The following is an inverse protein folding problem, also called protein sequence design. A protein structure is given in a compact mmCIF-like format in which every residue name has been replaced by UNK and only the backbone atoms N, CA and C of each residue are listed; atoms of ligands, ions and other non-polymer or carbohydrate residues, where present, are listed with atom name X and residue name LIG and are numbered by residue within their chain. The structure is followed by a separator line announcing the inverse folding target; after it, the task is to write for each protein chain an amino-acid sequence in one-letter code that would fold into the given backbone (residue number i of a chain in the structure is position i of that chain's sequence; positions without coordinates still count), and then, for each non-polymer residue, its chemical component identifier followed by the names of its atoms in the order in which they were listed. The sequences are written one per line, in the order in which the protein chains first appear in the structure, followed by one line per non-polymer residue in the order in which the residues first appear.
data_IF_306325177327
#
_entry.id   IF_306325177327
#
_cell.length_a   1.000
_cell.length_b   1.000
_cell.length_c   1.000
_cell.angle_alpha   90.00
_cell.angle_beta   90.00
_cell.angle_gamma   90.00
#
_symmetry.space_group_name_H-M   'P 1'
#
loop_
_entity.id
_entity.type
_entity.pdbx_description
1 polymer ?
#
# COMPACT_ATOMS: atom_id res chain seq x y z
N UNK A 1 7.02 -15.48 -29.39
CA UNK A 1 8.65 -14.73 -28.99
C UNK A 1 8.98 -14.54 -27.43
N UNK A 2 10.00 -14.50 -27.53
CA UNK A 2 10.88 -14.54 -25.88
C UNK A 2 10.08 -13.70 -24.96
N UNK A 3 9.37 -12.26 -25.50
CA UNK A 3 8.51 -11.11 -24.47
C UNK A 3 7.35 -12.42 -24.43
N UNK A 4 6.76 -12.70 -25.46
CA UNK A 4 5.13 -12.93 -25.58
C UNK A 4 5.15 -14.69 -23.96
N UNK A 5 6.35 -15.36 -24.23
CA UNK A 5 6.48 -16.33 -23.60
C UNK A 5 6.57 -16.03 -22.41
N UNK A 6 7.36 -14.76 -21.86
CA UNK A 6 7.85 -14.76 -20.18
C UNK A 6 7.38 -13.26 -19.76
N UNK A 7 6.33 -12.96 -20.15
CA UNK A 7 6.35 -11.13 -20.24
C UNK A 7 5.72 -10.96 -18.64
N UNK A 8 4.63 -12.01 -18.11
CA UNK A 8 4.56 -12.40 -16.62
C UNK A 8 5.54 -13.08 -15.93
N UNK A 9 6.85 -13.55 -16.28
CA UNK A 9 7.64 -14.59 -15.32
C UNK A 9 8.72 -13.63 -14.79
N UNK A 10 9.10 -12.33 -15.32
CA UNK A 10 9.90 -11.39 -14.92
C UNK A 10 9.19 -10.27 -14.10
N UNK A 11 9.77 -9.59 -12.92
CA UNK A 11 9.37 -8.40 -11.91
C UNK A 11 9.36 -7.25 -13.57
N UNK A 12 10.69 -7.24 -14.08
CA UNK A 12 10.83 -5.90 -14.72
C UNK A 12 11.39 -6.44 -16.86
N UNK A 13 11.24 -5.22 -17.49
CA UNK A 13 11.99 -5.89 -18.42
C UNK A 13 12.43 -4.36 -19.02
N UNK A 14 13.54 -4.31 -19.66
CA UNK A 14 14.40 -3.39 -19.79
C UNK A 14 14.80 -3.87 -21.68
N UNK A 15 14.10 -2.76 -22.60
CA UNK A 15 14.53 -2.33 -24.10
C UNK A 15 15.76 -1.99 -24.36
N UNK A 16 16.74 -1.96 -24.99
CA UNK A 16 17.56 -1.30 -25.75
C UNK A 16 17.54 -0.93 -27.06
N UNK A 17 16.87 -0.16 -27.29
CA UNK A 17 16.95 0.63 -28.88
C UNK A 17 15.51 1.26 -28.77
N UNK A 18 14.37 1.84 -30.07
CA UNK A 18 13.66 2.50 -30.52
C UNK A 18 12.66 1.93 -29.32
N UNK A 19 11.82 3.07 -29.05
CA UNK A 19 10.36 2.97 -28.20
C UNK A 19 9.04 2.38 -29.12
N UNK A 20 9.60 2.55 -30.01
CA UNK A 20 8.26 1.92 -30.93
C UNK A 20 8.31 0.29 -31.06
N UNK A 21 9.63 -0.41 -30.86
CA UNK A 21 9.85 -1.54 -30.86
C UNK A 21 9.59 -2.36 -29.34
N UNK A 22 9.59 -1.55 -28.33
CA UNK A 22 9.47 -1.84 -27.12
C UNK A 22 7.78 -1.92 -27.07
N UNK A 23 7.02 -0.76 -27.38
CA UNK A 23 5.61 -1.06 -27.30
C UNK A 23 5.16 -2.03 -28.61
N UNK A 24 5.39 -2.12 -29.17
CA UNK A 24 4.76 -3.46 -30.24
C UNK A 24 4.82 -4.69 -29.66
N UNK A 25 6.20 -4.75 -29.02
CA UNK A 25 6.44 -5.89 -28.31
C UNK A 25 5.68 -6.15 -26.96
N UNK A 26 5.14 -5.45 -26.35
CA UNK A 26 4.35 -5.67 -25.49
C UNK A 26 2.56 -5.05 -24.91
N UNK A 27 2.36 -4.29 -26.09
CA UNK A 27 1.08 -4.95 -26.95
C UNK A 27 0.12 -4.95 -26.59
N UNK A 28 0.18 -6.26 -26.75
CA UNK A 28 -1.00 -7.34 -26.73
C UNK A 28 -0.82 -8.22 -25.46
N UNK A 29 0.12 -8.02 -24.76
CA UNK A 29 0.52 -8.47 -23.73
C UNK A 29 -0.24 -8.18 -22.04
N UNK A 30 -0.27 -6.57 -22.72
CA UNK A 30 -0.76 -5.17 -21.48
C UNK A 30 -1.92 -6.35 -20.72
N UNK A 31 -2.15 -6.36 -19.80
CA UNK A 31 -2.89 -7.04 -18.96
C UNK A 31 -3.74 -6.04 -18.24
N UNK A 32 -3.41 -5.87 -16.89
CA UNK A 32 -3.65 -4.85 -15.94
C UNK A 32 -2.83 -4.34 -15.03
N UNK A 33 -2.87 -3.45 -14.62
CA UNK A 33 -1.90 -2.35 -14.18
C UNK A 33 -0.96 -2.59 -12.73
N UNK A 34 -1.98 -3.41 -11.89
CA UNK A 34 -1.44 -4.15 -10.84
C UNK A 34 -0.70 -5.21 -10.56
N UNK A 35 -0.54 -5.55 -12.14
CA UNK A 35 0.02 -7.28 -12.47
C UNK A 35 0.96 -7.56 -13.45
N UNK A 36 1.17 -6.29 -14.39
CA UNK A 36 1.54 -6.11 -14.92
C UNK A 36 3.35 -5.87 -15.03
N UNK A 37 4.17 -6.88 -15.31
CA UNK A 37 5.82 -6.21 -15.07
C UNK A 37 6.32 -5.00 -15.19
N UNK A 38 6.76 -4.23 -14.84
CA UNK A 38 7.86 -2.95 -14.78
C UNK A 38 8.44 -3.19 -16.54
N UNK A 39 8.37 -1.98 -17.61
CA UNK A 39 8.50 -2.24 -18.47
C UNK A 39 9.83 -0.74 -18.68
N UNK A 40 10.70 -0.48 -19.01
CA UNK A 40 11.43 0.56 -19.24
C UNK A 40 12.60 0.42 -20.78
N UNK A 41 12.41 1.58 -21.33
CA UNK A 41 12.72 1.32 -22.53
C UNK A 41 13.94 2.45 -22.35
N UNK A 42 15.94 2.01 -22.70
CA UNK A 42 16.54 2.86 -23.00
C UNK A 42 16.75 2.77 -24.42
N UNK A 43 17.40 4.48 -25.19
CA UNK A 43 17.61 4.55 -26.52
C UNK A 43 18.58 3.95 -26.61
N UNK A 44 18.98 3.66 -28.30
CA UNK A 44 19.86 2.95 -28.64
C UNK A 44 21.34 3.55 -28.35
N UNK A 45 21.51 5.25 -27.92
CA UNK A 45 23.01 6.01 -27.55
C UNK A 45 22.85 5.93 -26.21
N UNK A 46 21.60 5.38 -25.28
CA UNK A 46 21.94 5.24 -23.49
C UNK A 46 21.61 6.85 -23.11
N UNK A 47 21.09 7.87 -23.97
CA UNK A 47 20.83 8.86 -23.43
C UNK A 47 19.53 9.14 -22.55
N UNK A 48 18.99 8.65 -23.10
CA UNK A 48 17.57 8.44 -22.31
C UNK A 48 16.79 7.13 -21.85
N UNK A 49 16.54 7.21 -20.44
CA UNK A 49 16.15 5.74 -19.40
C UNK A 49 14.22 6.01 -18.91
N UNK A 50 13.55 5.70 -20.64
CA UNK A 50 12.19 5.69 -20.32
C UNK A 50 10.98 4.95 -19.43
N UNK A 51 10.39 5.20 -18.50
CA UNK A 51 9.66 4.29 -17.78
C UNK A 51 8.44 4.10 -18.79
N UNK A 52 7.74 3.24 -19.34
CA UNK A 52 7.16 2.49 -20.42
C UNK A 52 5.21 2.37 -19.40
N UNK A 53 5.70 1.35 -19.08
CA UNK A 53 4.41 0.40 -18.37
C UNK A 53 5.04 0.13 -16.60
N UNK A 54 3.80 0.57 -15.93
CA UNK A 54 3.75 0.00 -14.44
C UNK A 54 4.98 0.60 -14.11
N UNK A 55 4.71 1.99 -13.66
CA UNK A 55 5.65 2.84 -13.66
C UNK A 55 5.69 3.26 -11.72
N UNK A 56 4.15 3.21 -11.30
CA UNK A 56 4.00 3.02 -9.67
C UNK A 56 3.82 1.95 -8.90
N UNK A 57 3.58 1.26 -9.50
CA UNK A 57 3.06 -0.39 -8.65
C UNK A 57 4.33 -1.66 -9.49
N UNK A 58 4.40 -1.61 -10.07
CA UNK A 58 5.52 -2.74 -10.87
C UNK A 58 6.71 -1.76 -10.59
N UNK A 59 7.22 -0.50 -10.27
CA UNK A 59 8.18 -0.28 -9.22
C UNK A 59 9.38 0.38 -11.50
N UNK A 60 8.80 0.60 -12.02
CA UNK A 60 9.59 1.03 -13.40
C UNK A 60 9.90 2.72 -12.98
N UNK A 61 9.59 3.41 -12.14
CA UNK A 61 9.56 4.82 -11.81
C UNK A 61 11.32 4.99 -11.39
N UNK A 62 11.29 4.14 -10.49
CA UNK A 62 12.16 4.12 -9.42
C UNK A 62 13.38 3.58 -10.60
N UNK A 63 13.04 2.33 -10.95
CA UNK A 63 14.24 1.57 -11.78
C UNK A 63 14.95 2.64 -12.63
N UNK A 64 13.69 3.12 -13.22
CA UNK A 64 14.01 4.30 -14.34
C UNK A 64 14.87 5.37 -14.04
N UNK A 65 14.77 5.92 -12.62
CA UNK A 65 15.85 6.93 -11.62
C UNK A 65 17.07 6.02 -11.79
N UNK A 66 16.91 4.66 -11.45
CA UNK A 66 18.35 3.92 -10.59
C UNK A 66 19.34 3.69 -11.91
N UNK A 67 18.81 3.20 -13.00
CA UNK A 67 19.16 2.98 -14.35
C UNK A 67 19.78 4.29 -14.81
N UNK A 68 19.16 5.48 -15.21
CA UNK A 68 19.40 6.85 -15.61
C UNK A 68 20.49 7.19 -14.82
N UNK A 69 20.44 6.99 -13.39
CA UNK A 69 21.72 7.79 -12.76
C UNK A 69 23.15 6.60 -12.99
N UNK A 70 23.34 5.29 -13.34
CA UNK A 70 23.64 4.23 -13.19
C UNK A 70 24.52 4.83 -14.97
N UNK A 71 23.86 5.40 -15.56
CA UNK A 71 24.01 5.52 -17.19
C UNK A 71 24.74 6.88 -17.17
N UNK A 72 24.50 7.71 -16.20
CA UNK A 72 24.85 9.34 -16.48
C UNK A 72 23.70 10.04 -17.50
N UNK A 73 22.33 8.78 -17.59
CA UNK A 73 21.42 9.43 -18.72
C UNK A 73 20.48 10.30 -17.58
N UNK A 74 19.35 10.96 -18.85
CA UNK A 74 17.99 11.04 -18.37
C UNK A 74 17.37 10.71 -18.28
N UNK A 75 16.54 10.45 -16.91
CA UNK A 75 15.49 9.70 -16.36
C UNK A 75 14.22 10.56 -17.24
N UNK A 76 13.27 9.76 -18.21
CA UNK A 76 12.19 10.18 -18.64
C UNK A 76 10.83 9.50 -17.44
N UNK A 77 10.36 9.94 -16.78
CA UNK A 77 8.97 9.73 -16.25
C UNK A 77 7.79 10.76 -16.17
N UNK A 78 6.97 10.01 -16.85
CA UNK A 78 5.64 10.71 -16.66
C UNK A 78 4.43 10.78 -16.62
N UNK A 79 4.24 9.98 -15.15
CA UNK A 79 3.33 10.11 -14.26
C UNK A 79 3.12 11.55 -13.57
N UNK A 80 2.11 11.78 -13.12
CA UNK A 80 1.52 13.29 -12.70
C UNK A 80 2.14 13.20 -11.07
N UNK A 81 2.12 11.95 -10.54
CA UNK A 81 2.30 12.28 -9.20
C UNK A 81 3.59 12.37 -9.01
N UNK A 82 4.28 11.91 -10.00
CA UNK A 82 6.14 12.22 -9.97
C UNK A 82 6.15 13.86 -10.22
N UNK A 83 5.40 14.04 -11.01
CA UNK A 83 5.99 15.24 -12.00
C UNK A 83 5.54 16.52 -10.81
N UNK A 84 4.52 16.21 -10.17
CA UNK A 84 3.82 17.15 -8.94
C UNK A 84 4.30 17.48 -7.85
N UNK A 85 5.17 16.24 -7.39
CA UNK A 85 5.66 16.20 -6.30
C UNK A 85 4.86 15.47 -5.08
N UNK A 86 3.33 15.12 -5.61
CA UNK A 86 2.22 14.81 -4.74
C UNK A 86 2.04 13.50 -4.03
N UNK A 87 1.80 12.39 -3.43
CA UNK A 87 2.06 11.02 -3.06
C UNK A 87 1.21 10.49 -3.39
N UNK A 88 2.13 9.12 -4.14
CA UNK A 88 1.23 7.94 -4.72
C UNK A 88 0.46 7.60 -3.97
N UNK A 89 -0.91 7.58 -4.00
CA UNK A 89 -1.38 6.85 -2.33
C UNK A 89 -1.52 5.46 -2.55
N UNK A 90 -1.91 4.98 -4.08
CA UNK A 90 -1.75 3.30 -4.51
C UNK A 90 -0.55 3.05 -3.85
N UNK A 91 0.31 3.33 -3.74
CA UNK A 91 1.66 2.99 -3.53
C UNK A 91 1.69 2.66 -1.76
N UNK A 92 1.29 3.15 -0.74
CA UNK A 92 1.10 3.08 0.44
C UNK A 92 0.98 1.82 0.96
N UNK A 93 -0.05 1.28 0.59
CA UNK A 93 -0.16 -0.32 0.93
C UNK A 93 1.24 -1.19 1.00
N UNK A 94 2.16 -1.39 -0.31
CA UNK A 94 3.40 -1.73 -0.42
C UNK A 94 4.25 -0.86 0.12
N UNK A 95 4.36 0.41 0.02
CA UNK A 95 5.61 1.05 1.12
C UNK A 95 5.87 1.04 2.35
N UNK A 96 4.65 0.83 2.98
CA UNK A 96 4.62 1.14 4.57
C UNK A 96 3.89 -0.43 4.96
N UNK A 97 3.32 -1.05 4.01
CA UNK A 97 2.71 -2.50 4.72
C UNK A 97 1.30 -2.23 5.41
N UNK A 98 0.62 -1.34 4.89
CA UNK A 98 -0.30 -0.87 5.42
C UNK A 98 -1.38 -1.10 4.85
N UNK A 99 -2.81 -2.43 5.16
CA UNK A 99 -3.63 -2.40 4.37
C UNK A 99 -4.71 -1.50 4.38
N UNK A 100 -5.53 -1.18 2.85
CA UNK A 100 -6.09 0.11 2.52
C UNK A 100 -7.74 -0.39 2.39
N UNK A 101 -8.41 0.61 2.97
CA UNK A 101 -9.67 0.25 2.38
C UNK A 101 -10.20 1.90 1.85
N UNK A 102 -11.19 1.76 1.54
CA UNK A 102 -12.27 3.26 0.90
C UNK A 102 -13.85 3.03 0.93
N UNK A 103 -14.39 3.80 1.26
CA UNK A 103 -15.82 3.82 1.03
C UNK A 103 -16.35 4.41 -0.64
N UNK A 104 -15.39 4.58 -1.39
CA UNK A 104 -15.81 4.86 -2.60
C UNK A 104 -15.77 3.41 -3.30
N UNK A 105 -16.28 3.39 -4.89
CA UNK A 105 -16.50 2.57 -5.74
C UNK A 105 -15.31 1.49 -6.13
N UNK A 106 -14.00 2.44 -5.94
CA UNK A 106 -12.18 2.63 -6.19
C UNK A 106 -11.63 3.54 -5.76
N UNK A 107 -10.20 2.71 -5.54
CA UNK A 107 -9.48 3.86 -4.98
C UNK A 107 -9.17 4.93 -6.31
N UNK A 108 -9.74 5.05 -7.40
CA UNK A 108 -9.39 5.86 -8.76
C UNK A 108 -9.93 7.05 -8.36
N UNK A 109 -11.23 6.95 -7.72
CA UNK A 109 -11.64 8.45 -7.28
C UNK A 109 -11.17 9.18 -6.47
N UNK A 110 -11.03 8.77 -5.23
CA UNK A 110 -10.55 9.54 -3.94
C UNK A 110 -8.68 9.97 -4.48
N UNK A 111 -8.36 8.99 -4.95
CA UNK A 111 -7.06 9.01 -5.76
C UNK A 111 -6.97 10.64 -7.06
N UNK A 112 -8.01 10.66 -7.80
CA UNK A 112 -8.00 11.56 -8.49
C UNK A 112 -8.53 13.15 -8.21
N UNK A 113 -9.17 13.03 -6.51
CA UNK A 113 -9.64 14.51 -6.30
C UNK A 113 -8.16 14.87 -5.27
N UNK A 114 -7.26 14.03 -4.72
CA UNK A 114 -6.05 14.03 -4.42
C UNK A 114 -5.12 15.08 -5.39
N UNK A 115 -5.11 13.91 -6.72
CA UNK A 115 -4.43 14.53 -7.85
C UNK A 115 -4.78 15.97 -8.40
N UNK A 116 -5.93 16.20 -8.07
CA UNK A 116 -6.48 17.39 -8.74
C UNK A 116 -6.44 18.65 -7.57
N UNK A 117 -5.50 18.11 -6.33
CA UNK A 117 -5.25 19.28 -5.50
C UNK A 117 -6.60 20.24 -4.92
N UNK A 118 -7.64 19.03 -4.54
CA UNK A 118 -8.71 19.15 -3.94
C UNK A 118 -8.34 18.99 -2.70
N UNK A 119 -9.37 20.01 -1.45
CA UNK A 119 -8.79 19.79 0.26
C UNK A 119 -9.50 19.08 0.58
N UNK A 120 -7.93 18.46 1.23
CA UNK A 120 -8.09 17.05 1.76
C UNK A 120 -7.46 17.57 3.34
N UNK A 121 -8.05 16.07 4.87
CA UNK A 121 -7.72 16.01 5.56
C UNK A 121 -7.29 14.81 5.65
N UNK A 122 -5.73 14.97 6.38
CA UNK A 122 -5.33 13.72 6.67
C UNK A 122 -5.14 13.21 8.31
N UNK A 123 -5.45 12.68 8.69
CA UNK A 123 -5.91 12.06 9.95
C UNK A 123 -4.82 11.45 10.00
N UNK A 124 -3.91 11.27 11.25
CA UNK A 124 -3.05 10.74 11.92
C UNK A 124 -3.28 10.52 13.06
N UNK A 125 -3.54 9.10 13.80
CA UNK A 125 -3.66 8.12 14.70
C UNK A 125 -2.56 7.18 15.51
N UNK A 126 -1.90 7.04 15.09
CA UNK A 126 -0.28 6.48 14.72
C UNK A 126 0.56 6.92 14.88
N UNK A 127 1.68 6.84 15.36
CA UNK A 127 3.07 7.19 14.96
C UNK A 127 4.04 6.67 14.74
N UNK A 128 4.73 6.35 13.23
CA UNK A 128 5.42 5.40 12.95
C UNK A 128 6.13 5.85 11.69
N UNK A 129 7.49 5.30 10.99
CA UNK A 129 7.96 6.16 10.07
C UNK A 129 7.29 6.30 8.95
N UNK A 130 6.11 5.79 8.65
CA UNK A 130 5.27 6.57 7.32
C UNK A 130 4.13 7.69 7.52
N UNK A 131 3.93 7.79 9.03
CA UNK A 131 2.80 9.18 9.89
C UNK A 131 4.24 10.19 9.69
N UNK A 132 5.05 10.50 9.89
CA UNK A 132 6.21 11.30 10.35
C UNK A 132 6.69 11.53 8.70
N UNK A 133 6.71 10.66 7.88
CA UNK A 133 7.15 11.28 6.38
C UNK A 133 5.73 11.61 6.16
N UNK A 134 4.69 11.12 5.84
CA UNK A 134 3.29 11.78 5.51
C UNK A 134 3.45 13.43 5.99
N UNK A 135 3.67 13.78 7.41
CA UNK A 135 3.58 14.72 7.94
C UNK A 135 4.26 15.93 7.44
N UNK A 136 5.83 15.07 7.05
CA UNK A 136 6.84 16.45 6.41
C UNK A 136 6.49 17.02 4.89
N UNK A 137 5.75 15.74 4.37
CA UNK A 137 5.96 15.79 2.86
C UNK A 137 4.99 15.98 2.81
N UNK A 138 4.05 16.50 3.10
CA UNK A 138 2.38 17.39 2.84
C UNK A 138 2.74 17.94 1.92
N UNK A 139 1.32 18.07 1.07
CA UNK A 139 0.93 18.88 0.06
C UNK A 139 0.40 20.34 0.80
N UNK A 140 0.28 21.48 0.06
CA UNK A 140 -0.24 22.97 0.76
C UNK A 140 -1.87 22.11 0.65
N UNK A 141 -2.99 21.89 -0.14
CA UNK A 141 -4.08 21.33 0.14
C UNK A 141 -4.66 20.16 1.01
N UNK A 142 -3.00 19.88 1.80
CA UNK A 142 -3.60 19.09 2.95
C UNK A 142 -3.29 19.64 4.13
N UNK A 143 -4.71 19.28 5.06
CA UNK A 143 -4.30 19.60 6.48
C UNK A 143 -4.32 18.69 7.44
N UNK A 144 -3.82 18.16 8.23
CA UNK A 144 -3.41 17.39 9.39
C UNK A 144 -3.97 17.76 10.45
N UNK A 145 -4.87 16.32 10.97
CA UNK A 145 -5.75 15.84 12.00
C UNK A 145 -5.05 15.05 12.94
N UNK A 146 -4.97 14.96 14.21
CA UNK A 146 -4.48 13.99 15.24
C UNK A 146 -5.18 13.61 16.30
N UNK A 147 -6.85 14.23 16.17
CA UNK A 147 -7.72 13.19 17.21
C UNK A 147 -9.04 13.34 15.75
N UNK A 148 -9.97 12.29 15.93
CA UNK A 148 -11.15 12.54 15.79
C UNK A 148 -12.46 13.93 15.27
N UNK A 149 -12.28 13.92 17.02
CA UNK A 149 -12.87 15.35 17.46
C UNK A 149 -12.60 16.67 16.89
N UNK A 150 -11.39 17.25 16.28
CA UNK A 150 -11.21 17.72 15.90
C UNK A 150 -11.74 17.89 13.92
N UNK A 151 -11.23 16.66 13.83
CA UNK A 151 -11.86 16.41 11.78
C UNK A 151 -13.14 16.29 11.70
N UNK A 152 -14.09 15.56 12.91
CA UNK A 152 -15.01 15.51 12.90
C UNK A 152 -16.15 16.07 12.54
N UNK A 153 -16.24 17.24 13.14
CA UNK A 153 -17.38 18.57 12.75
C UNK A 153 -16.76 19.70 11.78
N UNK A 154 -15.71 19.02 11.08
CA UNK A 154 -14.96 19.70 9.77
C UNK A 154 -15.22 18.61 8.29
N UNK A 155 -15.46 17.72 8.98
CA UNK A 155 -15.47 16.88 6.99
C UNK A 155 -15.98 17.43 6.35
N UNK A 156 -17.29 18.34 6.48
CA UNK A 156 -18.32 18.87 4.88
C UNK A 156 -17.15 20.07 4.68
N UNK A 157 -15.46 20.24 5.10
CA UNK A 157 -15.04 21.23 4.22
C UNK A 157 -13.69 20.68 3.29
N UNK A 158 -14.07 19.56 3.51
CA UNK A 158 -13.18 18.87 2.79
C UNK A 158 -13.34 17.34 1.51
N UNK A 159 -13.23 17.55 0.20
CA UNK A 159 -13.35 17.15 -1.12
C UNK A 159 -13.04 15.17 -0.72
N UNK A 160 -11.82 15.22 0.40
CA UNK A 160 -11.09 13.98 0.27
C UNK A 160 -10.77 14.11 1.90
N UNK A 161 -10.51 12.89 2.35
CA UNK A 161 -10.17 12.11 4.09
C UNK A 161 -9.34 11.21 3.65
N UNK A 162 -7.71 11.36 4.26
CA UNK A 162 -6.94 10.57 3.89
C UNK A 162 -6.95 10.04 5.84
N UNK A 163 -6.80 8.58 6.13
CA UNK A 163 -6.82 8.40 7.58
C UNK A 163 -6.25 7.31 8.10
N UNK A 164 -4.88 7.25 8.56
CA UNK A 164 -4.11 6.97 8.91
C UNK A 164 -3.96 5.80 10.55
N UNK A 165 -5.27 4.65 10.80
CA UNK A 165 -5.55 4.29 12.28
C UNK A 165 -5.55 2.81 12.10
N UNK A 166 -5.41 2.26 12.87
CA UNK A 166 -5.76 0.57 13.12
C UNK A 166 -7.81 0.65 13.52
N UNK A 167 -8.46 2.12 13.99
CA UNK A 167 -9.41 2.01 14.33
C UNK A 167 -10.22 2.26 12.89
N UNK A 168 -11.02 2.07 12.90
CA UNK A 168 -12.14 2.29 11.77
C UNK A 168 -12.44 3.54 12.04
N UNK A 169 -12.65 4.60 10.52
CA UNK A 169 -13.26 5.88 10.65
C UNK A 169 -14.24 5.75 10.01
N UNK A 170 -15.79 6.23 10.14
CA UNK A 170 -16.50 7.23 9.57
C UNK A 170 -16.86 8.25 8.95
N UNK A 171 -16.41 8.71 8.08
CA UNK A 171 -16.69 10.17 7.03
C UNK A 171 -18.34 10.16 6.54
N UNK A 172 -18.57 9.17 6.50
CA UNK A 172 -20.16 9.57 6.14
C UNK A 172 -20.25 9.66 4.71
N UNK A 173 -20.65 10.22 3.84
CA UNK A 173 -20.50 10.25 2.18
C UNK A 173 -19.08 11.03 1.70
N UNK A 174 -18.50 11.79 3.24
CA UNK A 174 -17.18 11.62 2.13
C UNK A 174 -16.31 10.97 1.71
N UNK A 175 -15.74 11.08 0.50
CA UNK A 175 -14.65 10.23 -0.28
C UNK A 175 -13.50 9.66 0.91
N UNK A 176 -12.67 8.48 0.84
CA UNK A 176 -12.28 8.49 2.42
C UNK A 176 -11.08 7.11 1.90
N UNK A 177 -10.11 7.55 2.01
CA UNK A 177 -9.01 6.31 1.72
C UNK A 177 -8.34 6.63 3.48
N UNK A 178 -8.78 4.99 3.97
CA UNK A 178 -8.13 4.38 4.92
C UNK A 178 -6.83 3.54 5.03
N UNK A 179 -6.01 3.77 5.19
CA UNK A 179 -4.98 3.17 5.53
C UNK A 179 -4.69 2.82 7.02
N UNK A 180 -4.43 1.25 7.27
CA UNK A 180 -5.00 0.28 8.26
C UNK A 180 -2.87 -0.25 9.03
N UNK A 181 -2.69 0.51 9.69
CA UNK A 181 -1.16 -0.05 9.97
C UNK A 181 -0.70 -0.97 10.76
N UNK A 182 0.35 -1.96 10.58
CA UNK A 182 -0.03 -3.17 11.62
C UNK A 182 0.41 -2.56 12.84
N UNK A 183 0.13 -2.10 13.63
CA UNK A 183 0.20 -1.26 15.25
C UNK A 183 0.01 -2.38 16.12
N UNK A 184 -0.98 -3.31 16.31
CA UNK A 184 -1.69 -4.24 17.31
C UNK A 184 -0.68 -4.73 17.68
N UNK A 185 -1.06 -5.66 18.85
CA UNK A 185 -0.15 -6.86 19.25
C UNK A 185 -1.63 -7.32 19.95
N UNK A 186 -1.68 -9.20 19.18
CA UNK A 186 -2.68 -9.93 20.19
C UNK A 186 -1.77 -10.72 21.30
N UNK A 187 -2.21 -10.65 22.49
CA UNK A 187 -1.81 -12.05 22.94
C UNK A 187 -3.28 -13.12 22.91
N UNK A 188 -2.33 -14.54 22.76
CA UNK A 188 -3.33 -15.82 22.92
C UNK A 188 -2.55 -16.59 23.87
N UNK A 189 -4.20 -16.87 24.81
CA UNK A 189 -4.49 -18.10 25.70
C UNK A 189 -5.46 -18.88 25.67
N UNK A 190 -4.84 -20.36 25.64
CA UNK A 190 -6.34 -21.15 25.52
C UNK A 190 -6.12 -22.94 25.69
N UNK A 191 -7.16 -23.40 25.98
CA UNK A 191 -6.75 -24.39 26.80
C UNK A 191 -6.19 -25.17 25.62
N UNK A 192 -5.76 -26.39 26.03
CA UNK A 192 -4.61 -27.49 25.11
C UNK A 192 -5.24 -28.10 24.06
N UNK A 193 -4.42 -28.13 22.66
CA UNK A 193 -4.99 -28.51 21.83
C UNK A 193 -6.31 -27.92 21.42
N UNK A 194 -6.58 -26.59 21.35
CA UNK A 194 -7.66 -25.72 21.13
C UNK A 194 -7.97 -25.56 19.58
N UNK A 195 -9.05 -26.26 19.04
CA UNK A 195 -9.31 -26.21 17.58
C UNK A 195 -9.59 -25.19 17.18
N UNK A 196 -8.93 -24.49 16.13
CA UNK A 196 -9.22 -22.85 15.16
C UNK A 196 -10.67 -22.74 14.97
N UNK A 197 -11.22 -24.02 14.67
CA UNK A 197 -12.40 -24.16 13.91
C UNK A 197 -13.66 -22.92 14.89
N UNK A 198 -14.13 -21.87 13.50
CA UNK A 198 -14.92 -20.94 14.32
C UNK A 198 -14.42 -19.95 15.35
N UNK A 199 -13.07 -20.22 15.91
CA UNK A 199 -12.59 -19.18 17.10
C UNK A 199 -12.03 -18.00 16.15
N UNK A 200 -11.21 -18.07 15.51
CA UNK A 200 -10.29 -17.68 14.34
C UNK A 200 -11.00 -16.19 14.17
N UNK A 201 -12.77 -16.90 13.17
CA UNK A 201 -13.34 -16.03 12.69
C UNK A 201 -14.37 -15.66 13.98
N UNK A 202 -14.53 -15.96 15.18
CA UNK A 202 -14.99 -15.35 16.31
C UNK A 202 -14.06 -14.19 16.85
N UNK A 203 -12.95 -14.53 17.06
CA UNK A 203 -11.53 -13.60 17.41
C UNK A 203 -11.37 -12.11 16.33
N UNK A 204 -11.54 -12.48 15.21
CA UNK A 204 -11.51 -11.15 13.90
C UNK A 204 -13.12 -10.65 14.16
N UNK A 205 -14.06 -11.52 14.85
CA UNK A 205 -15.26 -10.58 14.88
C UNK A 205 -15.65 -9.85 16.00
N UNK A 206 -14.86 -9.97 16.97
CA UNK A 206 -14.68 -9.16 18.11
C UNK A 206 -14.13 -8.05 17.94
N UNK A 207 -12.73 -7.70 17.24
CA UNK A 207 -12.14 -7.21 16.94
C UNK A 207 -12.43 -5.90 16.10
N UNK A 208 -13.69 -6.35 15.06
CA UNK A 208 -14.25 -5.69 13.82
C UNK A 208 -15.42 -5.06 14.96
N UNK A 209 -15.95 -5.41 16.35
CA UNK A 209 -17.30 -5.38 16.56
C UNK A 209 -16.71 -4.02 17.92
N UNK A 210 -15.12 -4.39 18.60
CA UNK A 210 -14.55 -3.30 19.03
C UNK A 210 -13.88 -1.90 18.37
N UNK A 211 -14.72 -2.06 17.42
CA UNK A 211 -14.17 -1.15 15.88
C UNK A 211 -12.87 -0.81 15.11
N UNK A 212 -11.78 -2.09 15.35
CA UNK A 212 -10.51 -1.90 15.09
C UNK A 212 -10.38 -2.88 13.69
N UNK A 213 -9.50 -2.96 12.78
CA UNK A 213 -9.16 -4.21 11.83
C UNK A 213 -8.44 -5.18 12.45
N UNK A 214 -8.70 -5.99 12.11
CA UNK A 214 -7.82 -7.50 12.27
C UNK A 214 -6.25 -7.46 11.69
N UNK A 215 -6.77 -6.66 10.33
CA UNK A 215 -5.48 -6.00 9.63
C UNK A 215 -4.40 -5.72 10.47
N UNK A 216 -4.80 -4.61 11.09
CA UNK A 216 -3.77 -3.61 12.20
C UNK A 216 -3.16 -4.63 13.23
N UNK A 217 -3.20 -5.90 13.23
CA UNK A 217 -2.27 -6.69 14.28
C UNK A 217 -1.03 -7.15 12.84
N UNK A 218 0.07 -6.55 13.98
CA UNK A 218 1.42 -6.75 13.51
C UNK A 218 2.00 -7.51 14.31
N UNK A 219 1.37 -8.13 15.44
CA UNK A 219 2.36 -9.10 16.48
C UNK A 219 1.03 -9.86 16.79
N UNK A 220 1.49 -11.24 16.96
CA UNK A 220 1.27 -12.56 17.63
C UNK A 220 1.71 -13.10 18.44
N UNK A 221 1.37 -12.93 20.03
CA UNK A 221 2.50 -13.20 21.08
C UNK A 221 1.94 -14.63 21.99
N UNK A 222 2.26 -15.71 22.18
CA UNK A 222 2.26 -16.11 23.72
C UNK A 222 3.12 -17.03 24.18
N UNK A 223 2.88 -18.06 25.62
CA UNK A 223 4.02 -18.53 26.04
C UNK A 223 4.45 -19.81 25.91
N UNK A 224 5.89 -20.21 26.38
CA UNK A 224 6.41 -21.32 25.75
C UNK A 224 5.63 -22.49 25.65
N UNK A 225 4.63 -22.50 26.91
CA UNK A 225 3.46 -23.60 27.17
C UNK A 225 2.38 -23.88 25.87
N UNK A 226 2.41 -22.81 25.10
CA UNK A 226 1.27 -22.84 24.05
C UNK A 226 1.69 -22.58 22.50
N UNK A 227 3.46 -23.02 22.74
CA UNK A 227 3.65 -22.75 21.26
C UNK A 227 3.48 -23.71 20.00
N UNK A 228 2.71 -24.72 20.46
CA UNK A 228 2.51 -25.77 20.05
C UNK A 228 1.21 -25.92 20.14
N UNK A 229 0.24 -25.09 19.97
CA UNK A 229 -1.38 -24.75 19.63
C UNK A 229 -1.99 -24.65 17.97
N UNK A 230 -2.60 -25.58 17.64
CA UNK A 230 -3.13 -25.44 16.50
C UNK A 230 -3.80 -24.11 16.08
N UNK A 231 -4.68 -23.61 17.17
CA UNK A 231 -5.29 -22.43 16.99
C UNK A 231 -3.91 -20.98 16.99
N UNK A 232 -2.96 -21.38 17.25
CA UNK A 232 -1.65 -20.13 17.35
C UNK A 232 -1.19 -20.51 15.77
N UNK A 233 -0.85 -21.56 15.33
CA UNK A 233 -0.69 -21.56 13.41
C UNK A 233 -1.64 -21.18 13.18
N UNK A 234 -2.86 -21.55 12.94
CA UNK A 234 -3.85 -21.20 12.09
C UNK A 234 -4.12 -19.17 11.78
N UNK A 235 -4.01 -18.77 13.70
CA UNK A 235 -3.85 -17.60 13.84
C UNK A 235 -2.79 -16.68 12.95
N UNK A 236 -1.60 -17.41 13.08
CA UNK A 236 -0.35 -16.84 12.32
C UNK A 236 -0.76 -16.54 11.00
N UNK A 237 -0.61 -17.85 10.30
CA UNK A 237 -1.05 -17.64 8.58
C UNK A 237 -1.66 -16.91 8.34
N UNK A 238 -3.19 -16.62 9.02
CA UNK A 238 -4.45 -15.91 8.31
C UNK A 238 -3.42 -14.18 8.30
N UNK A 239 -3.02 -14.25 10.24
CA UNK A 239 -2.25 -13.43 10.06
C UNK A 239 -1.15 -12.19 9.11
N UNK A 240 -0.61 -13.69 8.77
CA UNK A 240 0.68 -13.33 7.80
C UNK A 240 1.72 -13.10 8.78
N UNK A 241 1.92 -13.28 10.38
CA UNK A 241 2.71 -13.36 11.36
C UNK A 241 3.55 -14.34 11.99
N UNK A 242 5.04 -14.05 12.29
CA UNK A 242 5.57 -15.20 13.16
C UNK A 242 5.23 -14.97 14.53
N UNK A 243 4.43 -15.89 15.23
CA UNK A 243 4.25 -15.91 16.83
C UNK A 243 5.82 -15.67 17.73
N UNK A 244 5.60 -14.67 18.54
CA UNK A 244 6.52 -14.33 19.50
C UNK A 244 6.33 -15.13 20.66
N UNK A 245 7.28 -15.94 21.06
CA UNK A 245 7.18 -16.91 22.18
C UNK A 245 7.88 -16.60 23.49
N UNK A 246 7.31 -16.74 24.51
CA UNK A 246 7.80 -15.51 25.68
C UNK A 246 7.74 -16.49 26.44
N UNK A 247 8.46 -17.32 27.36
CA UNK A 247 8.76 -17.92 28.83
C UNK A 247 7.63 -17.79 29.95
N UNK A 248 7.12 -18.64 30.23
CA UNK A 248 6.05 -18.69 31.26
C UNK A 248 6.56 -18.03 32.79
#
# INVERSE_FOLDING_TARGET
SFVAEHFTAFEGWIFIGAMGICVRSIAPLIGHKYTDPAVINIDSTGRFVVSVLSGHVGGANELTRDLASLLGAEAVISTQTDNTGLWALDLFSRRYGWHTETNAPSLNQPIARYTNKERTALLLEVKDKGTLELERTKAEHVDVFYSREELTPRLGDYALVLVVSPQRFDAGATPTIQFVPRVLSLGLGCRYQCEPTDIVEHIFSEIRHLGFYPEAIGKLATIDLKKDEPLLDELADRLGVTPLIYTA
#
